data_IF_374191272578
#
_entry.id   IF_374191272578
#
_cell.length_a   1.000
_cell.length_b   1.000
_cell.length_c   1.000
_cell.angle_alpha   90.00
_cell.angle_beta   90.00
_cell.angle_gamma   90.00
#
_symmetry.space_group_name_H-M   'P 1'
#
loop_
_entity.id
_entity.type
_entity.pdbx_description
1 polymer ?
#
# COMPACT_ATOMS: atom_id res chain seq x y z
N UNK A 1 -19.52 1.78 -27.80
CA UNK A 1 -18.35 0.74 -28.41
C UNK A 1 -18.91 -0.44 -29.22
N UNK A 2 -18.31 -1.17 -29.77
CA UNK A 2 -18.71 -1.82 -30.91
C UNK A 2 -19.09 -3.56 -30.33
N UNK A 3 -18.13 -4.10 -29.14
CA UNK A 3 -18.18 -4.95 -28.81
C UNK A 3 -18.43 -4.83 -27.06
N UNK A 4 -18.91 -5.67 -26.12
CA UNK A 4 -19.32 -5.21 -24.69
C UNK A 4 -18.11 -6.18 -24.02
N UNK A 5 -17.29 -5.65 -23.15
CA UNK A 5 -16.05 -6.24 -22.63
C UNK A 5 -16.89 -7.55 -21.72
N UNK A 6 -15.47 -8.34 -21.51
CA UNK A 6 -16.14 -9.43 -20.64
C UNK A 6 -15.97 -8.72 -19.05
N UNK A 7 -17.29 -9.19 -18.26
CA UNK A 7 -17.36 -8.86 -17.33
C UNK A 7 -15.86 -9.36 -16.33
N UNK A 8 -14.99 -10.46 -16.62
CA UNK A 8 -14.13 -10.18 -15.88
C UNK A 8 -13.12 -11.00 -16.73
N UNK A 9 -12.05 -10.29 -16.48
CA UNK A 9 -10.46 -10.87 -16.87
C UNK A 9 -9.81 -11.28 -16.29
N UNK A 10 -9.17 -12.33 -16.44
CA UNK A 10 -8.13 -13.13 -15.08
C UNK A 10 -7.00 -13.51 -15.85
N UNK A 11 -5.90 -13.17 -15.05
CA UNK A 11 -4.40 -13.69 -15.66
C UNK A 11 -3.99 -14.77 -14.79
N UNK A 12 -3.94 -15.41 -15.91
CA UNK A 12 -3.39 -17.24 -15.43
C UNK A 12 -2.09 -17.59 -14.96
N UNK A 13 -1.14 -16.29 -14.79
CA UNK A 13 0.21 -16.63 -13.86
C UNK A 13 0.25 -15.41 -13.24
N UNK A 14 0.78 -15.54 -11.81
CA UNK A 14 0.60 -14.51 -11.01
C UNK A 14 2.27 -14.88 -10.70
N UNK A 15 3.53 -13.56 -10.72
CA UNK A 15 4.76 -13.37 -9.97
C UNK A 15 4.88 -13.21 -8.55
N UNK A 16 5.54 -13.88 -8.22
CA UNK A 16 5.75 -13.80 -7.16
C UNK A 16 6.96 -13.83 -6.16
N UNK A 17 7.52 -12.54 -5.12
CA UNK A 17 8.37 -12.67 -4.74
C UNK A 17 8.79 -13.94 -3.62
N UNK A 18 10.33 -14.11 -3.80
CA UNK A 18 10.67 -15.61 -2.93
C UNK A 18 10.10 -15.45 -1.19
N UNK A 19 10.10 -16.05 -0.06
CA UNK A 19 9.89 -15.97 0.57
C UNK A 19 10.92 -15.27 1.94
N UNK A 20 12.34 -14.79 1.51
CA UNK A 20 13.20 -14.52 1.69
C UNK A 20 12.93 -13.18 1.56
N UNK A 21 12.51 -12.52 0.31
CA UNK A 21 12.48 -11.38 0.04
C UNK A 21 11.15 -11.09 0.59
N UNK A 22 9.66 -11.60 0.92
CA UNK A 22 9.09 -11.35 1.68
C UNK A 22 9.15 -11.05 3.10
N UNK A 23 10.31 -12.18 3.83
CA UNK A 23 10.37 -11.84 5.21
C UNK A 23 11.17 -10.87 5.39
N UNK A 24 12.15 -9.82 4.69
CA UNK A 24 13.03 -8.90 4.39
C UNK A 24 12.50 -7.87 4.66
N UNK A 25 10.99 -7.20 4.35
CA UNK A 25 10.17 -6.00 4.66
C UNK A 25 9.34 -6.48 5.81
N UNK A 26 9.26 -7.63 6.64
CA UNK A 26 8.79 -7.59 7.34
C UNK A 26 8.96 -6.78 8.44
N UNK A 27 7.97 -6.17 9.56
CA UNK A 27 8.60 -4.97 10.59
C UNK A 27 9.40 -3.63 10.01
N UNK A 28 9.49 -3.97 8.50
CA UNK A 28 10.48 -2.52 8.00
C UNK A 28 9.25 -0.96 8.49
N UNK A 29 9.75 -0.16 8.74
CA UNK A 29 9.17 1.23 8.47
C UNK A 29 8.57 1.97 7.22
N UNK A 30 7.29 2.41 6.64
CA UNK A 30 7.32 2.81 5.20
C UNK A 30 8.67 4.01 4.79
N UNK A 31 9.04 4.72 5.90
CA UNK A 31 9.84 5.76 5.39
C UNK A 31 11.41 5.28 5.24
N UNK A 32 11.71 3.88 5.87
CA UNK A 32 13.11 2.93 5.26
C UNK A 32 12.68 3.00 3.73
N UNK A 33 11.51 2.33 3.25
CA UNK A 33 11.64 1.94 2.16
C UNK A 33 11.70 2.86 1.29
N UNK A 34 10.90 4.38 1.85
CA UNK A 34 10.99 4.80 0.70
C UNK A 34 12.08 5.56 0.66
N UNK A 35 12.94 5.78 1.45
CA UNK A 35 14.41 6.27 1.54
C UNK A 35 15.17 5.58 0.36
N UNK A 36 15.18 3.91 0.57
CA UNK A 36 15.69 3.08 -0.09
C UNK A 36 14.72 3.17 -1.51
N UNK A 37 13.92 4.12 -1.83
CA UNK A 37 13.74 4.29 -3.17
C UNK A 37 14.01 5.52 -3.33
N UNK A 38 14.98 5.92 -2.69
CA UNK A 38 14.77 7.61 -3.20
C UNK A 38 13.60 8.59 -3.49
N UNK A 39 12.96 8.48 -2.25
CA UNK A 39 12.09 9.23 -1.81
C UNK A 39 10.47 8.80 -2.68
N UNK A 40 10.62 7.74 -3.51
CA UNK A 40 9.51 7.60 -4.28
C UNK A 40 9.01 6.11 -3.35
N UNK A 41 7.66 5.51 -4.43
CA UNK A 41 6.79 4.56 -4.39
C UNK A 41 5.66 4.75 -3.35
N UNK A 42 5.52 6.02 -2.65
CA UNK A 42 4.30 6.32 -1.62
C UNK A 42 2.87 6.55 -2.50
N UNK A 43 2.11 6.03 -1.93
CA UNK A 43 0.31 6.30 -2.12
C UNK A 43 0.35 7.56 -1.45
N UNK A 44 -0.94 7.81 -2.43
CA UNK A 44 -1.23 9.28 -1.72
C UNK A 44 -1.99 9.15 -0.50
N UNK A 45 -1.57 10.56 -0.24
CA UNK A 45 -1.82 11.01 1.38
C UNK A 45 -3.34 10.41 2.05
N UNK A 46 -4.21 10.61 1.00
CA UNK A 46 -6.00 10.57 0.65
C UNK A 46 -5.95 8.90 1.11
N UNK A 47 -5.19 7.84 1.09
CA UNK A 47 -5.19 6.28 1.31
C UNK A 47 -4.87 6.31 2.79
N UNK A 48 -5.54 6.00 3.66
CA UNK A 48 -5.39 6.29 5.25
C UNK A 48 -5.72 5.13 5.83
N UNK A 49 -5.06 4.25 6.83
CA UNK A 49 -5.99 3.19 7.91
C UNK A 49 -7.13 3.80 8.23
N UNK A 50 -7.85 2.53 7.59
CA UNK A 50 -9.21 3.08 8.01
C UNK A 50 -9.50 3.42 9.77
N UNK A 51 -10.45 3.86 9.36
CA UNK A 51 -10.59 4.44 10.76
C UNK A 51 -9.47 5.42 11.67
N UNK A 52 -8.73 5.96 10.94
CA UNK A 52 -7.69 6.13 11.33
C UNK A 52 -6.20 5.36 12.27
N UNK A 53 -5.99 4.63 11.92
CA UNK A 53 -5.42 3.07 12.71
C UNK A 53 -5.71 3.09 14.01
N UNK A 54 -6.91 3.47 14.66
CA UNK A 54 -7.04 3.34 15.82
C UNK A 54 -7.11 2.44 16.74
N UNK A 55 -8.09 1.45 16.29
CA UNK A 55 -8.63 0.19 16.59
C UNK A 55 -8.39 -1.00 16.29
N UNK A 56 -7.51 -0.36 14.98
CA UNK A 56 -6.86 -1.94 14.14
C UNK A 56 -5.47 -1.63 13.96
N UNK A 57 -4.18 -2.81 14.22
CA UNK A 57 -3.00 -2.61 14.08
C UNK A 57 -2.70 -2.86 12.21
N UNK A 58 -2.44 -1.21 12.04
CA UNK A 58 -2.22 -1.09 10.77
C UNK A 58 -1.47 -0.84 10.51
N UNK A 59 -0.16 -2.40 10.27
CA UNK A 59 0.84 -2.85 9.58
C UNK A 59 0.48 -4.17 8.96
N UNK A 60 1.54 -4.09 7.82
CA UNK A 60 1.24 -5.15 6.66
C UNK A 60 2.34 -4.94 6.14
N UNK A 61 2.89 -6.18 5.28
CA UNK A 61 3.92 -6.15 4.17
C UNK A 61 3.57 -7.67 3.74
N UNK A 62 3.40 -7.41 2.24
CA UNK A 62 3.34 -8.67 1.22
C UNK A 62 3.28 -8.76 -0.12
N UNK A 63 3.61 -9.45 -0.62
CA UNK A 63 3.27 -8.90 -2.45
C UNK A 63 1.82 -8.90 -2.80
N UNK A 64 1.07 -8.04 -3.91
CA UNK A 64 0.55 -7.36 -4.06
C UNK A 64 -0.22 -8.52 -5.08
N UNK A 65 -1.69 -8.75 -4.47
CA UNK A 65 -2.86 -9.38 -5.21
C UNK A 65 -3.40 -8.26 -5.94
N UNK A 66 -3.63 -7.54 -7.23
CA UNK A 66 -4.25 -7.11 -7.68
C UNK A 66 -5.66 -6.97 -7.99
N UNK A 67 -6.41 -6.32 -7.75
CA UNK A 67 -7.88 -6.35 -8.92
C UNK A 67 -7.86 -5.10 -9.18
N UNK A 68 -8.52 -4.91 -10.78
CA UNK A 68 -9.21 -3.71 -10.95
C UNK A 68 -10.87 -4.29 -11.02
N UNK A 69 -11.43 -2.78 -9.93
CA UNK A 69 -13.01 -3.22 -10.57
C UNK A 69 -13.24 -1.32 -10.93
N UNK A 70 -12.80 -0.82 -11.26
CA UNK A 70 -13.07 -0.03 -11.89
C UNK A 70 -14.46 1.27 -10.89
N UNK A 71 -14.79 2.11 -11.50
CA UNK A 71 -15.88 2.71 -10.90
C UNK A 71 -17.11 2.53 -10.30
N UNK A 72 -16.92 2.19 -8.91
CA UNK A 72 -18.53 1.44 -8.07
C UNK A 72 -18.88 0.33 -8.28
N UNK A 73 -18.12 -1.09 -8.76
CA UNK A 73 -18.33 -2.58 -8.92
C UNK A 73 -17.37 -3.25 -8.04
N UNK A 74 -18.04 -4.10 -7.56
CA UNK A 74 -16.45 -5.26 -6.76
C UNK A 74 -16.51 -6.92 -7.05
N UNK A 75 -16.90 -7.07 -8.27
CA UNK A 75 -16.94 -8.43 -8.89
C UNK A 75 -15.91 -8.52 -8.85
N UNK A 76 -14.25 -8.22 -9.66
CA UNK A 76 -13.56 -8.20 -9.85
C UNK A 76 -12.62 -8.72 -8.44
N UNK A 77 -13.23 -7.97 -7.57
CA UNK A 77 -12.26 -8.14 -5.83
C UNK A 77 -13.34 -9.35 -5.36
N UNK A 78 -14.57 -9.77 -5.40
CA UNK A 78 -14.71 -10.82 -4.89
C UNK A 78 -14.85 -12.26 -5.69
N UNK A 79 -14.14 -11.97 -6.90
CA UNK A 79 -13.28 -13.41 -7.70
C UNK A 79 -11.84 -12.90 -7.15
N UNK A 80 -11.35 -12.07 -7.28
CA UNK A 80 -9.45 -12.45 -6.62
C UNK A 80 -9.80 -12.97 -5.37
N UNK A 81 -10.57 -13.66 -4.56
CA UNK A 81 -10.31 -13.88 -3.10
C UNK A 81 -9.95 -15.48 -3.68
N UNK A 82 -10.28 -15.80 -4.53
CA UNK A 82 -9.35 -17.55 -5.09
C UNK A 82 -8.12 -17.46 -5.11
N UNK A 83 -7.67 -16.36 -5.79
CA UNK A 83 -6.26 -16.20 -5.74
C UNK A 83 -5.45 -15.47 -4.39
N UNK A 84 -6.09 -15.71 -3.73
CA UNK A 84 -5.26 -14.97 -2.46
C UNK A 84 -4.61 -15.82 -1.74
N UNK A 85 -2.88 -15.72 -1.71
CA UNK A 85 -2.37 -17.03 -1.51
C UNK A 85 -1.59 -16.15 0.32
N UNK A 86 -1.33 -16.71 1.18
CA UNK A 86 -1.00 -16.53 2.46
C UNK A 86 0.38 -15.29 2.54
N UNK A 87 -0.19 -14.17 3.35
CA UNK A 87 0.72 -13.47 3.34
C UNK A 87 0.31 -12.43 2.17
N UNK A 88 -0.62 -12.45 1.26
CA UNK A 88 -0.80 -11.11 -0.16
C UNK A 88 -1.42 -9.94 0.92
N UNK A 89 -1.11 -9.12 0.38
CA UNK A 89 -1.75 -7.73 0.03
C UNK A 89 -2.81 -7.25 -1.06
N UNK A 90 -4.11 -7.44 -0.53
CA UNK A 90 -5.05 -7.36 -2.01
C UNK A 90 -5.05 -5.62 -2.24
N UNK A 91 -4.68 -5.21 -3.19
CA UNK A 91 -4.82 -4.08 -3.63
C UNK A 91 -6.10 -3.90 -4.80
N UNK A 92 -7.10 -3.37 -4.95
CA UNK A 92 -7.91 -3.11 -5.56
C UNK A 92 -8.13 -1.51 -6.03
N UNK A 93 -7.96 -1.12 -7.23
CA UNK A 93 -8.40 -0.13 -7.78
C UNK A 93 -9.76 -0.19 -7.94
N UNK A 94 -10.27 1.14 -7.47
CA UNK A 94 -11.93 1.32 -7.87
C UNK A 94 -12.26 2.94 -8.59
N UNK A 95 -11.02 3.17 -9.07
CA UNK A 95 -10.94 4.31 -10.49
C UNK A 95 -11.26 5.59 -9.12
N UNK A 96 -11.06 5.69 -8.00
CA UNK A 96 -10.91 6.77 -7.35
C UNK A 96 -12.66 7.36 -7.00
N UNK A 97 -13.35 6.01 -7.23
CA UNK A 97 -14.73 6.28 -7.09
C UNK A 97 -15.36 6.69 -5.56
N UNK A 98 -15.71 7.98 -5.05
CA UNK A 98 -16.18 7.66 -3.81
C UNK A 98 -17.96 7.81 -3.60
N UNK A 99 -18.53 7.07 -4.72
CA UNK A 99 -19.63 7.11 -4.05
C UNK A 99 -20.28 6.39 -3.72
N UNK A 100 -19.67 4.82 -3.72
CA UNK A 100 -19.97 3.87 -3.14
C UNK A 100 -18.73 3.05 -2.57
N UNK A 101 -19.17 2.30 -1.83
CA UNK A 101 -17.35 1.09 -1.04
C UNK A 101 -17.17 0.12 -1.78
N UNK A 102 -15.71 0.29 -1.69
CA UNK A 102 -15.14 -0.69 -2.45
C UNK A 102 -15.11 -2.26 -1.32
N UNK A 103 -15.09 -1.87 -0.45
CA UNK A 103 -15.02 -3.21 0.42
C UNK A 103 -16.35 -3.19 1.54
N UNK A 104 -16.96 -4.18 2.91
CA UNK A 104 -17.20 -3.84 3.79
C UNK A 104 -16.85 -5.32 4.79
N UNK A 105 -17.07 -5.00 5.72
CA UNK A 105 -16.81 -6.38 6.86
C UNK A 105 -16.51 -7.85 6.26
N UNK A 106 -17.99 -7.88 5.62
CA UNK A 106 -17.59 -9.72 5.15
C UNK A 106 -16.61 -9.83 3.98
N UNK A 107 -16.82 -8.99 3.21
CA UNK A 107 -15.55 -8.79 2.03
C UNK A 107 -14.20 -9.18 2.28
N UNK A 108 -13.88 -7.72 3.47
CA UNK A 108 -12.69 -8.18 3.98
C UNK A 108 -12.29 -9.18 4.90
N UNK A 109 -13.52 -9.72 5.58
CA UNK A 109 -13.31 -10.80 6.08
C UNK A 109 -12.92 -12.23 5.65
N UNK A 110 -13.39 -12.55 4.25
CA UNK A 110 -13.03 -13.12 3.49
C UNK A 110 -11.73 -13.29 2.95
N UNK A 111 -11.24 -11.79 2.53
CA UNK A 111 -9.55 -11.75 2.44
C UNK A 111 -9.23 -12.35 3.34
N UNK A 112 -8.95 -11.87 5.12
CA UNK A 112 -8.50 -12.41 5.99
C UNK A 112 -8.65 -14.17 6.18
N UNK A 113 -9.45 -14.43 5.87
CA UNK A 113 -9.86 -16.08 5.79
C UNK A 113 -9.20 -16.81 4.46
N UNK A 114 -8.68 -16.29 3.69
CA UNK A 114 -8.00 -16.57 2.24
C UNK A 114 -6.39 -16.58 3.07
N UNK A 115 -6.11 -15.44 3.80
CA UNK A 115 -4.58 -15.51 4.14
C UNK A 115 -3.87 -14.18 4.12
N UNK A 116 -4.94 -13.32 3.59
CA UNK A 116 -4.40 -12.11 3.04
C UNK A 116 -3.83 -10.69 4.75
N UNK A 117 -2.68 -10.18 4.01
CA UNK A 117 -1.72 -9.78 4.88
C UNK A 117 -2.88 -8.31 5.48
N UNK A 118 -3.05 -8.05 4.37
CA UNK A 118 -3.99 -6.40 4.32
C UNK A 118 -4.88 -6.35 3.03
N UNK A 119 -5.84 -4.88 2.99
CA UNK A 119 -5.89 -4.72 2.12
C UNK A 119 -5.97 -2.74 1.85
N UNK A 120 -5.56 -3.00 0.59
CA UNK A 120 -5.37 -1.84 0.15
C UNK A 120 -6.68 -0.74 -1.34
N UNK A 121 -7.15 0.03 -1.12
CA UNK A 121 -8.21 0.55 -2.13
C UNK A 121 -7.99 2.11 -2.37
N UNK A 122 -7.95 2.58 -3.32
CA UNK A 122 -8.49 4.31 -3.66
C UNK A 122 -10.12 3.94 -3.39
N UNK A 123 -10.60 3.09 -3.39
CA UNK A 123 -12.06 3.92 -2.42
C UNK A 123 -12.08 3.79 -1.46
N UNK A 124 -13.79 4.41 -1.00
CA UNK A 124 -14.18 4.14 0.47
C UNK A 124 -14.02 3.03 1.24
N UNK A 125 -14.34 2.71 2.32
CA UNK A 125 -14.95 1.23 2.81
C UNK A 125 -16.28 1.46 3.38
N UNK A 126 -17.00 0.48 4.05
CA UNK A 126 -17.94 0.66 5.02
C UNK A 126 -17.88 -0.40 6.02
N UNK A 127 -18.77 -0.61 6.84
CA UNK A 127 -19.06 -1.50 8.18
C UNK A 127 -17.94 -1.52 9.32
N UNK A 128 -17.36 -0.20 9.28
CA UNK A 128 -16.41 0.19 10.26
C UNK A 128 -16.73 -0.84 11.60
N UNK A 129 -17.55 -1.16 12.05
CA UNK A 129 -17.82 -1.82 13.31
C UNK A 129 -17.54 -2.97 13.57
N UNK A 130 -17.94 -3.65 11.99
CA UNK A 130 -17.49 -4.87 12.07
C UNK A 130 -16.59 -5.50 10.94
N UNK A 131 -15.55 -4.58 10.53
CA UNK A 131 -14.02 -4.49 10.10
C UNK A 131 -13.42 -4.99 11.24
N UNK A 132 -13.22 -3.63 12.26
CA UNK A 132 -12.56 -3.99 13.69
C UNK A 132 -12.26 -5.46 13.91
N UNK A 133 -13.47 -5.90 14.65
CA UNK A 133 -12.94 -7.60 14.77
C UNK A 133 -12.77 -8.31 14.00
N UNK A 134 -12.34 -8.45 12.53
CA UNK A 134 -12.10 -9.19 11.53
C UNK A 134 -10.33 -9.02 11.63
N UNK A 135 -9.72 -7.85 11.98
CA UNK A 135 -8.75 -7.49 12.46
C UNK A 135 -7.65 -7.66 11.19
N UNK A 136 -7.95 -7.46 10.12
CA UNK A 136 -7.12 -7.23 8.69
C UNK A 136 -7.29 -5.56 8.62
N UNK A 137 -6.08 -5.27 8.58
CA UNK A 137 -5.66 -3.46 8.16
C UNK A 137 -5.97 -3.87 6.79
N UNK A 138 -6.82 -2.52 6.80
CA UNK A 138 -7.09 -1.66 5.48
C UNK A 138 -7.07 -0.44 5.57
N UNK A 139 -6.26 0.33 4.19
CA UNK A 139 -6.04 1.04 3.76
C UNK A 139 -7.24 2.07 2.90
N UNK A 140 -7.61 2.64 2.93
CA UNK A 140 -8.53 3.43 2.20
C UNK A 140 -8.72 4.96 2.04
N UNK A 141 -9.49 5.20 1.03
CA UNK A 141 -9.80 6.85 1.57
C UNK A 141 -10.79 7.65 2.49
N UNK A 142 -11.27 6.46 2.96
CA UNK A 142 -12.61 6.85 4.23
C UNK A 142 -13.72 5.94 4.19
N UNK A 143 -15.12 6.18 4.93
CA UNK A 143 -15.84 5.66 5.10
C UNK A 143 -16.94 6.02 3.87
N UNK A 144 -18.05 5.11 3.68
CA UNK A 144 -19.22 5.45 3.55
C UNK A 144 -20.06 4.51 3.44
N UNK A 145 -21.88 4.50 3.45
CA UNK A 145 -22.84 3.65 3.70
C UNK A 145 -23.21 2.87 2.12
N UNK A 146 -23.44 3.86 1.00
CA UNK A 146 -23.48 3.14 0.22
C UNK A 146 -22.70 1.86 -0.97
N UNK A 147 -23.76 0.96 -0.90
CA UNK A 147 -23.16 -0.32 -1.70
C UNK A 147 -22.96 0.10 -3.34
N UNK A 148 -21.88 -0.87 -3.95
CA UNK A 148 -21.71 -0.58 -5.35
C UNK A 148 -22.63 -2.06 -6.07
N UNK A 149 -21.96 -2.12 -6.94
CA UNK A 149 -22.22 -2.83 -8.37
C UNK A 149 -21.55 -3.72 -8.21
N UNK A 150 -22.16 -5.22 -8.91
CA UNK A 150 -21.10 -6.09 -9.24
C UNK A 150 -21.03 -7.01 -10.20
N UNK A 151 -21.39 -6.03 -11.88
CA UNK A 151 -21.44 -6.25 -12.95
C UNK A 151 -20.04 -6.65 -13.81
N UNK A 152 -19.15 -5.82 -13.05
CA UNK A 152 -17.93 -5.59 -14.08
C UNK A 152 -18.28 -4.48 -15.10
N UNK A 153 -16.95 -3.98 -16.31
CA UNK A 153 -16.22 -5.00 -16.45
C UNK A 153 -14.95 -4.80 -14.97
N UNK A 154 -14.09 -6.29 -15.18
CA UNK A 154 -12.95 -6.05 -13.64
C UNK A 154 -11.92 -7.00 -14.32
N UNK A 155 -10.47 -6.80 -13.69
CA UNK A 155 -9.39 -7.50 -13.98
C UNK A 155 -8.83 -7.45 -12.67
N UNK A 156 -8.43 -9.13 -13.13
CA UNK A 156 -7.58 -9.69 -11.45
C UNK A 156 -6.15 -9.91 -12.42
N UNK A 157 -5.03 -9.93 -11.65
CA UNK A 157 -3.17 -10.25 -11.76
C UNK A 157 -2.92 -8.70 -12.67
N UNK A 158 -3.60 -7.98 -13.29
CA UNK A 158 -3.28 -6.90 -14.37
C UNK A 158 -3.04 -5.71 -13.57
N UNK A 159 -2.04 -4.99 -14.29
CA UNK A 159 -1.77 -3.49 -13.66
C UNK A 159 -2.53 -2.83 -13.12
N UNK A 160 -2.37 -2.21 -12.26
CA UNK A 160 -3.77 -1.40 -11.66
C UNK A 160 -2.91 0.15 -11.41
N UNK A 161 -4.03 1.47 -11.04
CA UNK A 161 -3.61 2.52 -10.55
C UNK A 161 -4.07 2.99 -9.35
N UNK A 162 -3.24 2.68 -8.59
CA UNK A 162 -4.22 3.18 -6.72
C UNK A 162 -3.26 4.33 -6.66
N UNK A 163 -3.88 5.17 -6.00
CA UNK A 163 -2.52 6.20 -5.13
C UNK A 163 -1.75 7.10 -5.81
N UNK A 164 -1.84 7.16 -7.43
CA UNK A 164 -1.15 7.98 -8.05
C UNK A 164 0.16 6.68 -8.62
N UNK A 165 0.37 6.00 -8.18
CA UNK A 165 1.19 4.53 -8.33
C UNK A 165 0.62 3.62 -9.25
N UNK A 166 1.54 3.45 -10.04
CA UNK A 166 1.13 1.76 -10.62
C UNK A 166 1.71 0.77 -10.12
N UNK A 167 1.13 -0.39 -10.13
CA UNK A 167 0.79 -1.41 -8.75
C UNK A 167 0.86 -2.55 -10.07
N UNK A 168 1.78 -3.44 -9.85
CA UNK A 168 0.99 -4.69 -10.49
C UNK A 168 1.48 -6.28 -9.50
N UNK A 169 0.61 -6.71 -9.69
CA UNK A 169 0.91 -8.36 -8.83
C UNK A 169 1.96 -8.93 -8.82
N UNK A 170 2.54 -9.32 -7.55
CA UNK A 170 3.52 -9.37 -7.22
C UNK A 170 5.14 -8.38 -6.13
N UNK A 171 4.44 -7.10 -6.93
CA UNK A 171 5.16 -5.94 -6.45
C UNK A 171 4.79 -5.92 -4.70
N UNK A 172 5.92 -5.51 -4.21
CA UNK A 172 5.92 -5.71 -2.54
C UNK A 172 5.48 -4.52 -2.22
N UNK A 173 4.26 -4.59 -1.38
CA UNK A 173 3.28 -3.97 -0.52
C UNK A 173 4.14 -3.81 1.18
N UNK A 174 4.64 -2.61 1.23
CA UNK A 174 4.61 -1.80 2.78
C UNK A 174 3.75 -0.79 3.42
N UNK A 175 3.29 -1.53 4.21
CA UNK A 175 2.24 -0.67 4.76
C UNK A 175 2.29 -0.26 6.37
N UNK A 176 2.25 0.66 6.85
CA UNK A 176 1.65 0.94 8.32
C UNK A 176 0.61 2.59 8.78
N UNK A 177 0.92 3.22 9.76
CA UNK A 177 0.22 4.23 9.81
C UNK A 177 0.19 5.37 8.79
N UNK A 178 1.72 5.68 8.24
CA UNK A 178 1.88 7.05 7.73
C UNK A 178 1.43 6.69 6.39
N UNK A 179 1.29 5.70 5.68
CA UNK A 179 0.57 5.60 4.81
C UNK A 179 1.09 3.83 3.84
N UNK A 180 0.95 3.98 2.47
CA UNK A 180 1.00 2.38 2.05
C UNK A 180 2.32 2.67 0.88
N UNK A 181 3.68 2.20 0.68
CA UNK A 181 4.46 1.87 -0.12
C UNK A 181 4.73 0.95 -0.99
N UNK A 182 4.90 0.96 -2.48
CA UNK A 182 4.97 0.38 -3.47
C UNK A 182 6.40 -0.03 -4.02
N UNK A 183 6.76 -1.38 -3.78
CA UNK A 183 8.49 -1.56 -4.11
C UNK A 183 8.22 -2.27 -5.30
N UNK A 184 8.79 -2.06 -6.78
CA UNK A 184 8.17 -2.67 -7.63
C UNK A 184 9.20 -3.77 -7.48
N UNK A 185 8.02 -5.20 -8.62
CA UNK A 185 8.94 -6.57 -8.53
C UNK A 185 10.59 -6.34 -8.78
N UNK A 186 10.67 -5.57 -9.94
CA UNK A 186 12.60 -5.56 -10.27
C UNK A 186 12.95 -5.02 -9.00
N UNK A 187 12.89 -4.01 -8.24
CA UNK A 187 13.04 -3.52 -7.29
C UNK A 187 13.97 -4.30 -5.87
N UNK A 188 13.16 -5.45 -5.47
CA UNK A 188 12.68 -5.98 -4.55
C UNK A 188 14.16 -6.13 -3.49
N UNK A 189 15.28 -6.74 -4.79
CA UNK A 189 16.35 -6.90 -4.58
C UNK A 189 17.14 -5.57 -3.96
N UNK A 190 17.43 -4.61 -5.08
CA UNK A 190 17.69 -3.35 -4.92
C UNK A 190 17.69 -2.57 -3.79
N UNK A 191 16.20 -2.77 -3.16
CA UNK A 191 15.73 -2.05 -2.03
C UNK A 191 16.53 -2.84 -0.79
N UNK A 192 15.77 -3.96 -0.87
CA UNK A 192 16.81 -4.82 0.12
C UNK A 192 18.26 -4.47 1.13
N UNK A 193 18.86 -4.64 -0.56
CA UNK A 193 20.68 -4.19 -0.27
C UNK A 193 20.91 -2.89 0.56
N UNK A 194 19.32 -1.79 0.44
CA UNK A 194 19.51 -0.41 1.50
C UNK A 194 19.27 -0.55 2.66
N UNK A 195 18.06 -1.39 2.91
CA UNK A 195 17.01 -0.96 4.14
C UNK A 195 18.33 -1.30 5.25
N UNK A 196 19.31 -2.03 4.98
CA UNK A 196 20.17 -2.32 6.50
C UNK A 196 21.19 -1.25 7.36
N UNK A 197 21.47 -0.50 5.68
CA UNK A 197 22.42 0.62 5.86
C UNK A 197 21.65 2.07 6.55
N UNK A 198 20.53 1.75 5.99
CA UNK A 198 19.50 3.18 6.17
C UNK A 198 18.93 2.88 7.41
N UNK A 199 18.55 1.68 8.01
CA UNK A 199 18.04 1.64 9.77
C UNK A 199 19.78 1.89 10.52
N UNK A 200 20.75 1.48 10.39
CA UNK A 200 21.54 1.72 10.30
C UNK A 200 22.49 3.69 10.72
N UNK A 201 22.06 4.30 9.49
CA UNK A 201 21.90 6.27 9.59
C UNK A 201 21.02 6.46 10.40
N UNK A 202 19.49 5.83 10.73
CA UNK A 202 18.23 6.21 11.07
C UNK A 202 18.51 6.38 12.67
N UNK A 203 19.36 5.11 13.12
CA UNK A 203 19.22 4.71 14.81
C UNK A 203 20.54 5.83 14.64
N UNK A 204 22.28 5.66 14.08
CA UNK A 204 23.10 6.68 14.94
C UNK A 204 22.53 8.17 14.83
N UNK A 205 21.45 9.01 13.38
CA UNK A 205 20.90 10.30 13.69
C UNK A 205 20.00 10.41 14.86
N UNK A 206 19.06 9.35 15.05
CA UNK A 206 18.64 9.42 16.33
C UNK A 206 18.73 9.40 17.46
N UNK A 207 19.87 8.54 17.52
CA UNK A 207 20.76 8.76 19.41
C UNK A 207 21.81 10.02 19.36
N UNK A 208 22.14 10.53 18.22
CA UNK A 208 22.62 12.23 18.03
C UNK A 208 21.59 13.08 18.65
N UNK A 209 20.22 12.92 17.78
CA UNK A 209 18.95 13.88 18.24
C UNK A 209 18.75 13.63 19.79
N UNK A 210 18.70 12.52 20.16
CA UNK A 210 18.69 12.48 21.74
C UNK A 210 19.65 12.71 22.66
N UNK A 211 20.88 13.12 21.68
CA UNK A 211 22.08 13.44 22.99
C UNK A 211 22.04 15.29 22.93
N UNK A 212 21.24 16.18 22.21
CA UNK A 212 21.00 17.04 21.70
C UNK A 212 21.29 17.48 20.78
N UNK A 213 21.61 16.63 19.40
CA UNK A 213 22.06 17.18 18.67
C UNK A 213 21.22 18.55 17.33
N UNK A 214 21.31 19.78 17.47
CA UNK A 214 20.26 21.17 17.23
C UNK A 214 20.10 21.05 15.69
N UNK A 215 21.14 20.77 14.76
CA UNK A 215 21.98 21.21 13.83
C UNK A 215 22.95 20.25 13.33
N UNK A 216 22.92 19.77 11.82
CA UNK A 216 23.52 19.05 11.33
C UNK A 216 24.79 19.62 10.99
N UNK A 217 26.15 19.60 11.10
CA UNK A 217 26.98 20.13 10.32
C UNK A 217 27.04 20.43 8.74
N UNK A 218 26.50 19.57 8.10
CA UNK A 218 26.42 19.59 6.86
C UNK A 218 25.48 20.91 6.56
N UNK A 219 25.09 21.16 7.01
CA UNK A 219 23.91 22.34 7.30
C UNK A 219 24.59 23.61 7.60
N UNK A 220 25.47 23.62 8.50
CA UNK A 220 26.13 24.43 8.61
C UNK A 220 27.08 25.18 8.02
N UNK A 221 27.57 23.89 7.33
CA UNK A 221 28.85 24.41 6.06
C UNK A 221 27.89 25.05 4.89
N UNK A 222 26.81 24.14 4.73
CA UNK A 222 25.87 24.74 3.85
C UNK A 222 25.55 26.28 3.90
N UNK A 223 25.06 26.60 5.16
CA UNK A 223 24.66 27.91 5.30
C UNK A 223 26.13 29.25 5.01
N UNK A 224 27.48 28.66 5.37
CA UNK A 224 28.66 29.10 5.35
C UNK A 224 29.06 29.27 3.75
N UNK A 225 28.64 27.99 2.35
CA UNK A 225 29.09 28.15 1.11
C UNK A 225 28.20 29.14 0.39
N UNK A 226 28.95 29.53 -0.72
CA UNK A 226 28.94 30.01 -1.70
C UNK A 226 27.19 30.34 -2.88
N UNK A 227 26.74 29.01 -1.99
CA UNK A 227 25.06 28.62 -2.50
C UNK A 227 24.21 29.39 -1.73
N UNK A 228 24.74 29.66 -0.58
CA UNK A 228 24.04 30.85 0.56
C UNK A 228 24.08 31.57 0.49
N UNK A 229 23.02 32.80 -0.31
CA UNK A 229 23.09 34.42 -0.54
C UNK A 229 22.28 34.75 0.57
N UNK A 230 22.89 35.98 1.09
CA UNK A 230 22.04 36.78 2.02
C UNK A 230 21.63 38.17 1.29
N UNK A 231 20.23 38.37 1.72
CA UNK A 231 19.85 39.60 1.46
C UNK A 231 19.06 40.21 2.41
N UNK A 232 19.80 41.67 3.10
CA UNK A 232 18.61 42.03 4.07
C UNK A 232 16.95 42.57 3.79
#
# INVERSE_FOLDING_TARGET
>A
MIEAPPPLTIKTTFRRPTDAQISAFQGVPTGFVVDALLGGGALSSSIQPVGGGRDIDCVAAGPALTADCGAGDVLALFAALKFITLGDVVVSSFAAHTGCAAAGDRLVGMMKNNGAAGFVTDGPVRDYVGIVPVGLPVWCVGLTPASPHMSGPGTIGFPVQVGGQQIETGDMIVADRDGVVVVPFAKIDEVILKLAHIAELEADLDAKVAQGLKVPSWVKEYLKSESTVRKD
#
